data_IF_291183534501
#
_entry.id   IF_291183534501
#
_cell.length_a   1.000
_cell.length_b   1.000
_cell.length_c   1.000
_cell.angle_alpha   90.00
_cell.angle_beta   90.00
_cell.angle_gamma   90.00
#
_symmetry.space_group_name_H-M   'P 1'
#
loop_
_entity.id
_entity.type
_entity.pdbx_description
1 polymer ?
#
# COMPACT_ATOMS: atom_id res chain seq x y z
N UNK A 1 -3.34 29.94 23.74
CA UNK A 1 -2.76 29.00 22.37
C UNK A 1 -4.06 28.79 22.01
N UNK A 2 -3.68 28.81 19.83
CA UNK A 2 -5.32 28.04 19.58
C UNK A 2 -5.23 27.11 19.34
N UNK A 3 -6.13 26.55 20.01
CA UNK A 3 -6.77 24.88 20.60
C UNK A 3 -7.43 24.60 19.18
N UNK A 4 -6.82 23.38 18.27
CA UNK A 4 -6.80 22.47 17.17
C UNK A 4 -8.80 21.86 17.80
N UNK A 5 -9.14 20.84 16.64
CA UNK A 5 -9.73 20.09 17.04
C UNK A 5 -9.12 18.91 16.75
N UNK A 6 -8.51 18.89 15.87
CA UNK A 6 -7.58 17.65 15.85
C UNK A 6 -6.24 17.77 14.91
N UNK A 7 -5.06 17.05 15.76
CA UNK A 7 -3.84 16.85 15.69
C UNK A 7 -3.20 15.79 14.68
N UNK A 8 -2.79 16.15 13.77
CA UNK A 8 -2.11 15.28 12.67
C UNK A 8 -0.85 14.94 12.62
N UNK A 9 -0.36 13.35 13.22
CA UNK A 9 0.89 13.35 12.80
C UNK A 9 1.22 12.72 11.58
N UNK A 10 1.88 13.31 10.62
CA UNK A 10 2.44 12.60 9.52
C UNK A 10 1.40 13.14 8.07
N UNK A 11 2.65 14.37 6.83
CA UNK A 11 1.86 14.45 6.15
C UNK A 11 1.80 13.85 4.68
N UNK A 12 1.59 12.62 5.26
CA UNK A 12 1.58 11.39 4.34
C UNK A 12 -0.05 10.77 3.73
N UNK A 13 -0.29 9.73 3.02
CA UNK A 13 -1.51 9.63 2.54
C UNK A 13 -2.79 9.44 3.03
N UNK A 14 -2.78 8.99 4.19
CA UNK A 14 -3.29 8.86 5.66
C UNK A 14 -3.39 9.65 6.18
N UNK A 15 -2.67 10.98 6.38
CA UNK A 15 -2.43 12.31 7.33
C UNK A 15 -3.35 13.07 6.48
N UNK A 16 -2.95 13.14 5.13
CA UNK A 16 -3.65 14.16 4.25
C UNK A 16 -4.94 14.19 3.56
N UNK A 17 -5.44 12.89 3.94
CA UNK A 17 -6.67 12.32 3.38
C UNK A 17 -7.42 13.11 4.76
N UNK A 18 -7.52 12.26 6.27
CA UNK A 18 -7.83 12.67 7.35
C UNK A 18 -8.20 14.21 7.93
N UNK A 19 -7.03 14.91 7.36
CA UNK A 19 -7.30 16.00 7.41
C UNK A 19 -8.08 17.28 6.75
N UNK A 20 -7.70 16.36 5.74
CA UNK A 20 -8.92 17.17 4.48
C UNK A 20 -10.51 16.90 4.93
N UNK A 21 -10.61 15.39 5.38
CA UNK A 21 -11.96 15.05 5.37
C UNK A 21 -12.39 16.00 6.58
N UNK A 22 -11.70 16.16 7.60
CA UNK A 22 -12.33 17.20 8.73
C UNK A 22 -12.09 18.57 8.74
N UNK A 23 -11.33 19.01 7.68
CA UNK A 23 -11.61 20.51 7.30
C UNK A 23 -12.31 21.15 6.47
N UNK A 24 -12.87 20.05 5.59
CA UNK A 24 -14.23 20.19 4.83
C UNK A 24 -15.14 20.19 5.30
N UNK A 25 -14.98 19.76 6.48
CA UNK A 25 -16.48 20.07 7.71
C UNK A 25 -16.34 20.66 8.75
N UNK A 26 -15.68 21.72 8.60
CA UNK A 26 -15.11 22.64 9.63
C UNK A 26 -14.47 22.91 10.75
N UNK A 27 -13.90 21.63 10.74
CA UNK A 27 -12.90 21.80 11.86
C UNK A 27 -11.31 22.10 11.45
N UNK A 28 -10.61 23.00 13.29
CA UNK A 28 -9.75 22.83 12.86
C UNK A 28 -8.77 22.07 13.02
N UNK A 29 -7.73 21.89 12.25
CA UNK A 29 -6.97 20.71 12.18
C UNK A 29 -5.20 21.64 11.63
N UNK A 30 -4.41 21.01 12.39
CA UNK A 30 -2.80 21.11 11.95
C UNK A 30 -2.13 19.72 11.51
N UNK A 31 -1.22 19.53 10.73
CA UNK A 31 -0.59 18.15 10.45
C UNK A 31 0.69 18.48 10.98
N UNK A 32 1.76 17.77 11.87
CA UNK A 32 2.94 17.57 12.10
C UNK A 32 3.73 17.17 11.31
N UNK A 33 5.05 17.15 10.66
CA UNK A 33 5.46 16.37 9.84
C UNK A 33 6.97 16.45 10.28
N UNK A 34 7.57 15.42 10.24
CA UNK A 34 8.91 15.42 10.45
C UNK A 34 9.82 15.81 9.37
N UNK A 35 9.49 15.35 8.33
CA UNK A 35 10.52 15.64 7.00
C UNK A 35 9.94 16.74 6.13
N UNK A 36 11.31 17.43 5.37
CA UNK A 36 10.54 18.26 4.57
C UNK A 36 10.51 17.68 3.13
N UNK A 37 9.61 18.35 2.50
CA UNK A 37 9.25 17.70 1.07
C UNK A 37 9.87 18.53 -0.02
N UNK A 38 9.61 17.46 -1.16
CA UNK A 38 9.78 16.06 -1.16
C UNK A 38 10.48 15.20 -0.92
N UNK A 39 10.16 13.97 -0.66
CA UNK A 39 10.92 13.04 0.47
C UNK A 39 10.62 11.58 0.02
N UNK A 40 11.57 11.38 0.02
CA UNK A 40 11.56 9.33 -0.71
C UNK A 40 10.13 8.69 0.26
N UNK A 41 9.63 7.65 0.07
CA UNK A 41 8.91 6.66 0.44
C UNK A 41 8.38 5.33 -0.56
N UNK A 42 8.82 4.01 -0.10
CA UNK A 42 8.30 2.83 -0.88
C UNK A 42 7.04 3.10 -0.80
N UNK A 43 6.26 2.48 -1.98
CA UNK A 43 4.72 2.43 -2.31
C UNK A 43 4.62 3.06 -3.19
N UNK A 44 4.74 2.77 -4.80
CA UNK A 44 4.94 3.61 -5.53
C UNK A 44 3.48 2.99 -6.49
N UNK A 45 2.80 1.74 -6.46
CA UNK A 45 2.01 1.27 -7.02
C UNK A 45 0.50 1.35 -6.50
N UNK A 46 -0.53 2.15 -6.83
CA UNK A 46 -1.84 2.65 -5.87
C UNK A 46 -2.38 1.58 -6.25
N UNK A 47 -3.83 1.64 -5.82
CA UNK A 47 -4.97 1.01 -5.72
C UNK A 47 -6.24 1.41 -6.34
N UNK A 48 -7.06 1.50 -6.86
CA UNK A 48 -8.13 2.05 -7.35
C UNK A 48 -9.11 2.68 -5.95
N UNK A 49 -9.11 1.93 -5.34
CA UNK A 49 -10.24 2.00 -3.68
C UNK A 49 -9.51 3.83 -3.34
N UNK A 50 -8.25 4.22 -2.97
CA UNK A 50 -7.78 5.45 -2.73
C UNK A 50 -8.06 5.97 -3.77
N UNK A 51 -8.95 6.11 -5.20
CA UNK A 51 -9.48 7.25 -5.69
C UNK A 51 -10.46 7.61 -5.41
N UNK A 52 -11.69 7.10 -4.91
CA UNK A 52 -12.35 7.57 -4.01
C UNK A 52 -12.72 8.37 -2.70
N UNK A 53 -11.11 7.88 -1.91
CA UNK A 53 -10.66 8.53 -0.59
C UNK A 53 -10.61 9.89 -1.10
N UNK A 54 -9.42 10.37 -2.17
CA UNK A 54 -9.42 11.41 -2.66
C UNK A 54 -10.34 12.33 -3.48
N UNK A 55 -11.27 11.25 -4.17
CA UNK A 55 -12.48 12.18 -4.29
C UNK A 55 -13.26 13.15 -3.45
N UNK A 56 -13.37 11.71 -2.96
CA UNK A 56 -14.61 12.41 -1.29
C UNK A 56 -13.52 13.37 -0.34
N UNK A 57 -12.77 13.29 -0.02
CA UNK A 57 -11.90 14.64 0.68
C UNK A 57 -11.49 15.47 -0.27
N UNK A 58 -11.56 15.92 -1.96
CA UNK A 58 -11.66 17.22 -2.36
C UNK A 58 -9.90 17.09 -3.13
N UNK A 59 -9.10 16.10 -2.60
CA UNK A 59 -7.91 16.25 -2.99
C UNK A 59 -7.79 15.72 -4.84
N UNK A 60 -8.44 14.95 -5.42
CA UNK A 60 -8.33 14.00 -6.40
C UNK A 60 -8.18 14.90 -7.45
N UNK A 61 -8.48 16.49 -7.81
CA UNK A 61 -8.54 17.23 -8.80
C UNK A 61 -7.38 17.63 -8.75
N UNK A 62 -6.37 17.64 -8.11
CA UNK A 62 -4.49 18.27 -7.67
C UNK A 62 -4.01 17.02 -8.43
N UNK A 63 -4.09 15.65 -7.78
CA UNK A 63 -3.48 14.62 -8.62
C UNK A 63 -3.94 14.28 -9.93
N UNK A 64 -5.11 14.21 -10.58
CA UNK A 64 -5.51 14.44 -11.89
C UNK A 64 -4.62 15.11 -12.88
N UNK A 65 -4.11 16.15 -12.59
CA UNK A 65 -3.20 17.32 -13.28
C UNK A 65 -1.94 16.85 -13.66
N UNK A 66 -1.59 15.67 -12.39
CA UNK A 66 -0.26 15.66 -12.59
C UNK A 66 0.47 14.76 -13.60
N UNK A 67 -0.45 13.92 -14.19
CA UNK A 67 -0.12 13.22 -15.54
C UNK A 67 0.67 12.06 -15.28
N UNK A 68 0.38 10.93 -14.19
CA UNK A 68 0.78 10.04 -13.85
C UNK A 68 0.87 8.63 -14.16
N UNK A 69 1.77 8.00 -14.68
CA UNK A 69 1.40 6.64 -15.24
C UNK A 69 0.49 6.64 -15.04
N UNK A 70 -0.84 5.62 -15.60
CA UNK A 70 -1.90 5.24 -15.30
C UNK A 70 -2.15 4.07 -14.99
N UNK A 71 -2.22 3.32 -14.03
CA UNK A 71 -2.23 2.05 -13.85
C UNK A 71 -3.55 1.31 -13.83
N UNK A 72 -4.16 0.29 -14.88
CA UNK A 72 -5.54 -0.24 -15.56
C UNK A 72 -5.47 -1.72 -15.19
N UNK A 73 -4.50 -2.46 -14.01
CA UNK A 73 -4.73 -3.65 -13.80
C UNK A 73 -2.91 -3.80 -13.51
N UNK A 74 -2.38 -5.27 -13.67
CA UNK A 74 -1.22 -5.72 -12.93
C UNK A 74 -1.20 -6.59 -14.09
N UNK A 75 0.08 -7.04 -14.63
CA UNK A 75 0.73 -7.97 -15.21
C UNK A 75 1.27 -9.00 -14.08
N UNK A 76 1.19 -10.45 -14.56
CA UNK A 76 1.97 -11.39 -13.31
C UNK A 76 2.32 -12.46 -14.39
N UNK A 77 4.00 -12.71 -14.44
CA UNK A 77 4.69 -13.51 -15.09
C UNK A 77 5.19 -14.87 -14.41
N UNK A 78 5.20 -16.13 -14.98
CA UNK A 78 5.74 -17.23 -14.56
C UNK A 78 6.26 -17.90 -15.23
N UNK A 79 7.72 -18.07 -15.88
CA UNK A 79 8.63 -18.64 -16.72
C UNK A 79 7.65 -17.62 -18.25
N UNK A 80 7.00 -18.89 -18.71
CA UNK A 80 6.59 -18.19 -19.95
C UNK A 80 4.89 -17.75 -20.15
N UNK A 81 4.43 -17.80 -18.96
CA UNK A 81 3.49 -17.68 -18.62
C UNK A 81 2.82 -16.30 -18.49
N UNK A 82 2.16 -15.79 -18.78
CA UNK A 82 1.58 -14.30 -18.56
C UNK A 82 -0.17 -14.38 -18.02
N UNK A 83 0.01 -13.32 -16.89
CA UNK A 83 -1.68 -13.03 -16.80
C UNK A 83 -1.86 -11.55 -16.92
N UNK A 84 -2.98 -11.03 -17.27
CA UNK A 84 -2.99 -9.81 -17.46
C UNK A 84 -4.35 -9.42 -16.35
N UNK A 85 -4.15 -8.88 -15.17
CA UNK A 85 -5.21 -8.60 -14.48
C UNK A 85 -6.32 -7.26 -14.78
N UNK A 86 -7.36 -7.12 -15.48
CA UNK A 86 -7.89 -5.54 -15.54
C UNK A 86 -8.95 -5.01 -14.39
N UNK A 87 -8.44 -4.01 -13.99
CA UNK A 87 -9.35 -3.39 -12.76
C UNK A 87 -10.58 -3.31 -13.43
N UNK A 88 -10.88 -3.10 -14.72
CA UNK A 88 -12.56 -3.18 -15.11
C UNK A 88 -13.52 -4.49 -15.16
N UNK A 89 -12.67 -5.31 -14.95
CA UNK A 89 -13.29 -6.70 -14.32
C UNK A 89 -13.39 -6.73 -13.24
N UNK A 90 -13.77 -5.77 -12.39
CA UNK A 90 -13.96 -5.67 -11.19
C UNK A 90 -15.59 -5.92 -10.40
N UNK A 91 -15.54 -6.85 -9.68
CA UNK A 91 -17.12 -7.52 -9.09
C UNK A 91 -17.68 -6.28 -8.34
N UNK A 92 -16.62 -5.66 -7.78
CA UNK A 92 -17.06 -4.72 -6.38
C UNK A 92 -17.56 -3.17 -7.61
N UNK A 93 -18.54 -2.22 -7.50
CA UNK A 93 -18.61 -0.99 -8.03
C UNK A 93 -17.58 0.08 -7.24
N UNK A 94 -16.95 0.85 -8.11
CA UNK A 94 -15.98 1.70 -7.70
C UNK A 94 -15.21 1.99 -9.06
N UNK A 95 -13.64 3.15 -8.82
CA UNK A 95 -12.75 2.97 -9.90
C UNK A 95 -12.48 1.85 -10.24
N UNK A 96 -12.23 1.92 -11.62
CA UNK A 96 -11.50 0.61 -11.95
C UNK A 96 -9.70 1.29 -12.89
N UNK A 97 -9.30 2.00 -12.70
CA UNK A 97 -8.03 2.54 -12.96
C UNK A 97 -7.41 3.23 -11.64
N UNK A 98 -5.71 3.86 -11.62
CA UNK A 98 -5.45 4.23 -10.54
C UNK A 98 -4.02 4.85 -10.95
N UNK A 99 -2.96 4.78 -10.53
CA UNK A 99 -1.48 5.47 -10.82
C UNK A 99 -0.63 4.98 -10.51
N UNK A 100 0.34 4.71 -11.17
CA UNK A 100 1.98 4.89 -10.46
C UNK A 100 2.47 5.33 -10.57
N UNK A 101 3.69 5.83 -9.20
CA UNK A 101 3.87 7.03 -8.73
C UNK A 101 5.12 7.43 -8.24
N UNK A 102 5.78 8.34 -8.32
CA UNK A 102 7.29 8.69 -7.85
C UNK A 102 6.35 9.31 -6.14
N UNK A 103 6.72 8.52 -5.21
CA UNK A 103 5.69 9.04 -4.55
C UNK A 103 6.78 10.45 -3.43
N UNK A 104 7.83 10.41 -3.71
CA UNK A 104 8.70 11.80 -3.05
C UNK A 104 7.42 13.39 -4.04
N UNK A 105 7.45 13.29 -5.42
CA UNK A 105 6.34 13.76 -5.90
C UNK A 105 5.14 14.03 -5.63
N UNK A 106 3.93 12.88 -5.59
CA UNK A 106 2.87 12.23 -5.21
C UNK A 106 2.58 12.83 -3.69
N UNK A 107 3.23 12.58 -2.70
CA UNK A 107 2.92 12.79 -1.18
C UNK A 107 3.15 14.30 -1.20
N UNK A 108 3.82 15.10 -2.03
CA UNK A 108 4.07 16.80 -1.90
C UNK A 108 2.99 17.44 -2.82
N UNK A 109 2.08 16.70 -3.53
CA UNK A 109 1.35 17.68 -4.89
C UNK A 109 0.23 17.19 -3.15
N UNK A 110 -0.16 15.82 -2.88
CA UNK A 110 -1.18 15.42 -1.65
C UNK A 110 -1.01 16.56 -0.33
N UNK A 111 -0.03 17.29 -0.07
CA UNK A 111 0.27 18.21 1.03
C UNK A 111 0.14 19.43 0.84
N UNK A 112 0.52 19.88 -1.00
CA UNK A 112 0.38 20.96 -1.08
C UNK A 112 -1.38 21.23 -1.18
N UNK A 113 -1.74 20.17 -1.85
CA UNK A 113 -3.34 20.34 -1.75
C UNK A 113 -4.06 20.37 -0.83
N UNK A 114 -3.50 20.03 0.59
CA UNK A 114 -3.86 20.08 1.86
C UNK A 114 -3.75 21.35 2.55
N UNK A 115 -2.38 22.32 2.55
CA UNK A 115 -2.18 23.22 2.22
C UNK A 115 -3.18 24.45 2.09
N UNK A 116 -3.67 24.65 0.96
CA UNK A 116 -4.42 25.16 0.16
C UNK A 116 -5.61 24.82 0.42
N UNK A 117 -6.21 23.77 1.37
CA UNK A 117 -7.36 23.78 2.15
C UNK A 117 -7.16 24.57 3.34
N UNK A 118 -6.49 25.49 3.79
CA UNK A 118 -6.20 26.24 5.09
C UNK A 118 -5.82 25.41 6.06
N UNK A 119 -4.91 24.28 5.55
CA UNK A 119 -4.57 23.62 6.94
C UNK A 119 -3.16 23.61 7.12
N UNK A 120 -2.81 24.40 8.19
CA UNK A 120 -0.91 24.51 8.16
C UNK A 120 -0.88 23.00 8.85
N UNK A 121 0.73 22.82 8.13
CA UNK A 121 1.44 21.80 7.71
C UNK A 121 2.69 22.30 8.46
N UNK A 122 3.37 21.88 9.45
CA UNK A 122 4.37 22.24 10.54
C UNK A 122 5.25 21.07 10.23
N UNK A 123 6.37 21.53 8.54
CA UNK A 123 7.57 20.07 8.49
C UNK A 123 8.40 20.77 9.12
N UNK A 124 9.64 19.76 9.20
CA UNK A 124 10.53 19.44 10.07
C UNK A 124 10.67 19.57 11.29
N UNK A 125 9.18 19.02 11.94
CA UNK A 125 9.14 19.30 13.35
C UNK A 125 8.50 17.61 13.68
N UNK A 126 9.59 17.11 14.89
CA UNK A 126 9.90 15.75 15.45
C UNK A 126 8.91 15.53 16.13
N UNK A 127 7.95 15.25 16.48
CA UNK A 127 6.71 15.29 17.55
C UNK A 127 7.68 14.32 18.38
N UNK A 128 8.10 14.60 19.80
CA UNK A 128 9.12 14.21 20.61
C UNK A 128 7.99 13.76 22.05
N UNK A 129 7.27 13.99 21.91
CA UNK A 129 6.42 14.29 23.51
C UNK A 129 4.48 14.47 23.16
N UNK A 130 3.82 12.82 24.00
CA UNK A 130 2.68 13.33 24.05
C UNK A 130 1.96 13.05 25.11
N UNK A 131 0.92 14.17 25.21
CA UNK A 131 0.09 14.05 26.65
C UNK A 131 -1.48 13.79 26.42
N UNK A 132 -1.61 12.70 26.75
CA UNK A 132 -3.20 12.38 26.32
C UNK A 132 -4.71 12.81 27.10
N UNK A 133 -4.22 13.14 28.70
CA UNK A 133 -4.78 13.51 29.76
C UNK A 133 -4.72 14.49 30.04
N UNK A 134 -4.39 15.98 28.85
CA UNK A 134 -4.36 17.56 29.08
C UNK A 134 -5.79 17.63 29.26
N UNK A 135 -6.35 18.74 29.85
CA UNK A 135 -7.67 19.04 30.38
C UNK A 135 -8.12 19.22 29.05
N UNK A 136 -7.57 20.32 27.95
CA UNK A 136 -8.11 20.66 26.38
C UNK A 136 -8.12 19.47 26.12
N UNK A 137 -8.00 18.01 26.13
CA UNK A 137 -7.99 16.91 25.62
C UNK A 137 -6.66 15.98 24.85
N UNK A 138 -5.16 16.91 23.96
CA UNK A 138 -4.43 16.28 23.90
C UNK A 138 -3.17 17.62 24.33
N UNK A 139 -2.00 17.14 24.66
CA UNK A 139 -0.78 18.06 23.98
C UNK A 139 0.11 17.19 23.67
N UNK A 140 0.96 18.10 22.87
CA UNK A 140 2.12 17.20 21.49
C UNK A 140 3.22 18.12 21.76
N UNK A 141 3.90 18.06 22.19
CA UNK A 141 5.35 18.40 22.22
C UNK A 141 6.17 18.40 20.80
N UNK A 142 6.70 19.24 19.73
CA UNK A 142 7.29 18.18 19.16
C UNK A 142 8.82 19.79 18.86
N UNK A 143 9.98 18.67 18.33
CA UNK A 143 10.72 19.45 17.74
C UNK A 143 11.39 20.34 16.68
N UNK A 144 11.90 21.53 16.19
CA UNK A 144 12.77 22.14 15.28
C UNK A 144 13.92 22.13 15.69
N UNK A 145 14.72 23.31 14.22
CA UNK A 145 15.71 23.54 14.59
C UNK A 145 15.91 24.92 15.40
N UNK A 146 14.72 25.31 15.76
CA UNK A 146 14.14 26.65 16.53
C UNK A 146 14.24 26.25 18.06
N UNK A 147 13.97 25.49 17.98
CA UNK A 147 13.58 24.48 19.38
C UNK A 147 12.15 23.77 19.60
N UNK A 148 12.12 23.62 20.67
CA UNK A 148 10.31 22.95 21.08
C UNK A 148 9.10 23.89 21.19
N UNK A 149 7.91 23.42 20.51
CA UNK A 149 7.06 23.64 19.66
C UNK A 149 5.76 22.87 20.68
N UNK A 150 4.59 23.57 21.66
CA UNK A 150 3.27 22.88 22.40
C UNK A 150 2.62 22.97 21.36
N UNK A 151 1.53 21.89 20.91
CA UNK A 151 0.24 22.32 20.38
C UNK A 151 -0.85 21.05 21.14
N UNK A 152 -2.01 21.82 21.06
CA UNK A 152 -3.21 21.57 21.93
C UNK A 152 -4.27 21.23 20.92
N UNK A 153 -5.16 19.99 20.98
CA UNK A 153 -6.29 19.65 20.42
C UNK A 153 -6.82 18.77 21.06
N UNK A 154 -8.29 18.22 20.76
CA UNK A 154 -9.46 17.25 21.67
C UNK A 154 -8.73 15.91 21.18
N UNK A 155 -8.61 15.98 20.08
CA UNK A 155 -7.66 14.30 19.51
C UNK A 155 -6.44 14.74 18.75
N UNK A 156 -6.09 13.29 18.94
CA UNK A 156 -4.56 12.98 18.36
C UNK A 156 -4.46 12.15 16.91
N UNK A 157 -4.35 11.83 15.62
CA UNK A 157 -4.69 10.94 14.77
C UNK A 157 -3.21 10.32 14.35
N UNK A 158 -2.56 9.52 14.70
CA UNK A 158 -1.06 9.46 14.36
C UNK A 158 -1.26 8.49 12.71
N UNK A 159 -0.04 8.78 12.28
CA UNK A 159 -0.71 9.09 10.38
C UNK A 159 1.17 8.88 9.85
N UNK A 160 2.03 8.44 11.00
CA UNK A 160 3.32 8.77 11.04
C UNK A 160 4.00 7.49 10.38
N UNK A 161 3.10 6.83 9.75
CA UNK A 161 3.49 5.76 8.75
C UNK A 161 4.29 4.92 9.52
N UNK A 162 5.82 3.98 8.74
CA UNK A 162 6.73 3.59 9.43
C UNK A 162 7.39 4.14 10.98
N UNK A 163 7.30 5.61 10.94
CA UNK A 163 7.78 6.32 11.86
C UNK A 163 7.00 5.60 13.11
N UNK A 164 5.64 5.23 13.70
CA UNK A 164 5.32 4.59 14.43
C UNK A 164 5.42 5.41 16.33
N UNK A 165 4.89 6.76 15.80
CA UNK A 165 5.39 7.83 17.33
C UNK A 165 4.60 7.55 17.76
N UNK A 166 3.07 7.14 17.98
CA UNK A 166 2.87 6.95 19.43
C UNK A 166 2.95 5.55 19.87
N UNK A 167 3.19 4.89 18.76
CA UNK A 167 3.63 3.23 19.14
C UNK A 167 4.87 3.12 20.10
N UNK A 168 5.65 3.98 19.84
CA UNK A 168 7.18 4.09 20.38
C UNK A 168 7.03 4.73 21.46
N UNK A 169 6.07 6.09 21.76
CA UNK A 169 5.92 7.11 22.81
C UNK A 169 5.00 6.29 24.01
N UNK A 170 4.36 5.90 23.72
CA UNK A 170 3.33 5.03 24.42
C UNK A 170 3.68 3.31 24.76
N UNK A 171 4.64 3.21 24.42
CA UNK A 171 5.17 1.75 24.41
C UNK A 171 4.38 0.78 23.98
N UNK A 172 3.61 1.28 23.07
CA UNK A 172 2.27 -0.13 22.27
C UNK A 172 2.92 -1.45 21.70
N UNK A 173 2.57 -2.31 22.15
CA UNK A 173 3.27 -3.47 21.25
C UNK A 173 2.83 -3.78 19.82
N UNK A 174 3.65 -3.26 19.33
CA UNK A 174 4.38 -3.30 17.81
C UNK A 174 4.51 -4.83 17.45
N UNK A 175 3.79 -5.81 17.30
CA UNK A 175 4.44 -7.12 16.89
C UNK A 175 4.91 -7.63 15.49
N UNK A 176 6.27 -7.42 15.09
CA UNK A 176 6.41 -7.85 14.08
C UNK A 176 5.75 -9.21 13.21
N UNK A 177 5.80 -9.76 12.13
CA UNK A 177 5.26 -10.64 11.36
C UNK A 177 6.28 -11.99 11.77
N UNK A 178 7.68 -11.26 11.96
CA UNK A 178 8.64 -12.86 12.00
C UNK A 178 8.41 -13.56 10.60
N UNK A 179 8.45 -13.02 9.42
CA UNK A 179 8.13 -13.64 8.56
C UNK A 179 9.66 -14.21 7.53
N UNK A 180 10.11 -13.39 8.35
CA UNK A 180 11.79 -13.83 7.05
C UNK A 180 11.91 -12.92 6.03
N UNK A 181 11.29 -12.25 5.30
CA UNK A 181 11.07 -11.62 4.31
C UNK A 181 12.03 -10.04 4.18
N UNK A 182 12.35 -9.82 2.60
CA UNK A 182 12.84 -8.79 2.95
C UNK A 182 12.54 -7.93 1.14
N UNK A 183 12.59 -6.71 1.20
CA UNK A 183 12.91 -6.11 0.27
C UNK A 183 14.08 -5.63 -0.60
N UNK A 184 14.62 -5.88 -1.51
CA UNK A 184 15.68 -5.24 -2.17
C UNK A 184 15.24 -4.10 -3.57
N UNK A 185 15.11 -2.63 -3.78
CA UNK A 185 14.98 -2.17 -4.66
C UNK A 185 16.02 -0.87 -4.95
N UNK A 186 15.37 -0.62 -6.46
CA UNK A 186 16.29 0.41 -6.76
C UNK A 186 15.07 1.24 -7.82
N UNK A 187 15.56 2.29 -8.17
CA UNK A 187 14.74 3.18 -9.50
C UNK A 187 16.40 3.11 -10.47
N UNK A 188 15.47 3.17 -11.93
CA UNK A 188 16.44 3.21 -12.90
C UNK A 188 15.98 3.49 -14.07
N UNK A 189 16.85 4.28 -14.83
CA UNK A 189 16.26 4.97 -16.05
C UNK A 189 15.94 4.74 -17.49
N UNK A 190 14.96 4.35 -17.82
CA UNK A 190 14.48 3.58 -19.12
C UNK A 190 14.23 4.76 -20.10
N UNK A 191 15.10 5.33 -21.06
CA UNK A 191 14.49 6.24 -22.17
C UNK A 191 13.46 6.29 -22.57
N UNK A 192 13.02 7.39 -23.24
CA UNK A 192 11.42 7.16 -24.09
C UNK A 192 11.91 6.17 -25.04
N UNK A 193 13.21 6.56 -25.92
CA UNK A 193 13.60 5.69 -27.44
C UNK A 193 13.70 4.44 -26.70
N UNK A 194 14.19 4.48 -25.42
CA UNK A 194 14.54 2.58 -25.02
C UNK A 194 13.29 1.94 -25.28
N UNK A 195 11.75 2.70 -24.41
CA UNK A 195 10.44 2.58 -23.75
C UNK A 195 10.07 2.00 -25.13
N UNK A 196 10.07 2.92 -26.31
CA UNK A 196 9.86 2.50 -27.44
C UNK A 196 9.58 1.41 -28.37
N UNK A 197 11.02 0.43 -27.91
CA UNK A 197 11.05 -0.90 -28.60
C UNK A 197 10.55 -2.26 -27.89
N UNK A 198 10.13 -1.85 -26.37
CA UNK A 198 9.07 -3.00 -25.25
C UNK A 198 8.20 -2.70 -26.12
N UNK A 199 7.45 -4.18 -25.67
CA UNK A 199 5.74 -4.42 -25.65
C UNK A 199 5.75 -3.69 -24.44
N UNK A 200 4.71 -2.92 -24.40
CA UNK A 200 3.86 -2.61 -23.13
C UNK A 200 4.33 -1.69 -22.19
N UNK A 201 4.97 -0.74 -22.35
CA UNK A 201 6.50 -0.45 -21.43
C UNK A 201 6.22 -0.10 -20.29
N UNK A 202 5.04 0.35 -20.13
CA UNK A 202 3.95 1.22 -19.17
C UNK A 202 2.84 0.22 -18.14
N UNK A 203 3.42 -0.95 -18.52
CA UNK A 203 2.72 -1.75 -17.77
C UNK A 203 3.43 -2.00 -16.66
N UNK A 204 3.34 -1.78 -15.36
CA UNK A 204 3.62 -2.94 -14.42
C UNK A 204 3.18 -3.95 -14.09
N UNK A 205 4.73 -4.87 -13.94
CA UNK A 205 4.41 -6.18 -13.84
C UNK A 205 5.28 -6.92 -12.71
N UNK A 206 4.53 -7.95 -12.25
CA UNK A 206 4.94 -8.49 -11.04
C UNK A 206 5.94 -10.36 -11.69
N UNK A 207 7.04 -10.34 -11.74
CA UNK A 207 7.33 -11.69 -11.63
C UNK A 207 7.67 -12.62 -10.59
N UNK A 208 7.21 -13.85 -11.18
CA UNK A 208 7.39 -14.91 -9.87
C UNK A 208 8.69 -15.71 -10.13
N UNK A 209 10.08 -15.17 -9.49
CA UNK A 209 11.07 -15.87 -9.69
C UNK A 209 11.20 -17.36 -9.20
N UNK A 210 10.51 -17.32 -8.16
CA UNK A 210 10.54 -18.70 -7.38
C UNK A 210 8.84 -18.50 -6.38
N UNK A 211 8.70 -19.94 -6.06
CA UNK A 211 7.36 -19.25 -4.96
C UNK A 211 7.13 -18.25 -3.71
N UNK A 212 8.29 -18.17 -3.09
CA UNK A 212 8.53 -17.11 -2.32
C UNK A 212 9.96 -16.19 -2.43
N UNK A 213 9.75 -15.81 -3.99
CA UNK A 213 10.01 -14.49 -4.59
C UNK A 213 9.92 -14.10 -5.52
N UNK A 214 9.41 -12.99 -5.82
CA UNK A 214 8.96 -12.05 -6.79
C UNK A 214 9.88 -11.01 -7.43
N UNK A 215 9.66 -10.57 -8.10
CA UNK A 215 10.48 -9.56 -8.56
C UNK A 215 9.15 -8.47 -9.17
N UNK A 216 9.34 -7.04 -9.21
CA UNK A 216 8.42 -5.82 -9.33
C UNK A 216 9.45 -5.02 -10.11
N UNK A 217 8.52 -4.63 -11.91
CA UNK A 217 8.64 -3.44 -12.22
C UNK A 217 7.22 -2.11 -12.40
N UNK A 218 7.95 -1.36 -12.35
CA UNK A 218 6.83 -0.15 -11.94
C UNK A 218 7.66 0.90 -12.57
N UNK A 219 7.03 1.27 -13.89
CA UNK A 219 7.51 2.75 -15.03
C UNK A 219 6.24 3.61 -14.83
N UNK A 220 7.09 4.57 -14.11
CA UNK A 220 6.60 6.03 -14.22
C UNK A 220 6.38 6.82 -15.03
N UNK A 221 6.03 7.82 -15.55
CA UNK A 221 5.74 8.82 -16.54
C UNK A 221 7.11 9.30 -16.88
N UNK A 222 8.14 9.93 -16.20
CA UNK A 222 9.17 10.48 -16.98
C UNK A 222 10.24 9.92 -16.82
N UNK A 223 9.93 8.40 -17.55
CA UNK A 223 11.59 7.94 -17.74
C UNK A 223 12.23 6.84 -16.55
N UNK A 224 11.20 6.91 -15.28
CA UNK A 224 12.21 6.12 -14.30
C UNK A 224 11.35 5.35 -14.34
N UNK A 225 11.77 4.07 -14.06
CA UNK A 225 11.46 2.45 -13.28
C UNK A 225 11.71 2.09 -12.04
N UNK A 226 11.02 1.88 -11.21
CA UNK A 226 11.24 1.19 -10.01
C UNK A 226 11.18 0.20 -10.29
N UNK A 227 12.35 -0.82 -9.94
CA UNK A 227 12.39 -2.54 -10.03
C UNK A 227 12.69 -2.44 -7.95
N UNK A 228 12.48 -3.84 -7.90
CA UNK A 228 12.67 -4.51 -6.21
C UNK A 228 12.03 -5.70 -6.80
N UNK A 229 13.45 -6.81 -5.80
CA UNK A 229 13.07 -8.01 -5.49
C UNK A 229 12.00 -7.92 -3.86
N UNK A 230 11.25 -9.16 -4.17
CA UNK A 230 10.78 -9.42 -2.34
C UNK A 230 10.90 -10.66 -2.09
N UNK A 231 11.22 -11.12 -1.35
CA UNK A 231 11.02 -12.51 -0.79
C UNK A 231 12.04 -12.86 0.48
N UNK A 232 11.60 -14.56 0.81
CA UNK A 232 12.37 -14.70 2.10
C UNK A 232 13.91 -14.51 1.90
N UNK A 233 14.86 -13.60 3.16
CA UNK A 233 16.02 -13.53 3.19
C UNK A 233 16.65 -14.66 2.72
N UNK A 234 16.56 -15.87 2.86
CA UNK A 234 17.41 -16.80 1.65
C UNK A 234 18.02 -16.61 0.64
N UNK A 235 16.93 -15.89 -0.40
CA UNK A 235 17.22 -15.90 -1.60
C UNK A 235 18.27 -14.26 -2.02
N UNK A 236 18.35 -13.98 -0.46
CA UNK A 236 19.60 -12.52 -0.74
C UNK A 236 20.99 -12.48 -0.51
N UNK A 237 21.45 -13.88 -0.12
CA UNK A 237 22.54 -13.92 -0.64
C UNK A 237 23.71 -13.97 -0.92
N UNK A 238 23.10 -12.81 -2.60
CA UNK A 238 24.21 -12.27 -2.98
C UNK A 238 24.64 -10.81 -2.32
N UNK A 239 24.06 -10.73 -1.19
CA UNK A 239 24.21 -9.06 -1.02
C UNK A 239 25.47 -9.12 0.58
N UNK A 240 26.00 -10.85 0.70
CA UNK A 240 26.62 -11.29 1.69
C UNK A 240 27.85 -11.22 0.86
N UNK A 241 27.77 -11.54 -0.25
CA UNK A 241 28.89 -11.86 -1.04
C UNK A 241 29.60 -11.24 -2.51
N UNK A 242 28.24 -9.89 -2.66
CA UNK A 242 28.59 -8.51 -3.64
C UNK A 242 29.68 -7.63 -3.16
N UNK A 243 30.59 -7.20 -3.51
CA UNK A 243 31.17 -5.55 -3.30
C UNK A 243 30.15 -4.73 -2.92
N UNK A 244 29.10 -4.73 -3.48
CA UNK A 244 27.95 -3.19 -3.39
C UNK A 244 26.91 -4.32 -3.41
N UNK A 245 26.00 -3.16 -3.02
CA UNK A 245 24.28 -3.58 -3.15
C UNK A 245 23.61 -3.55 -4.73
N UNK A 246 24.70 -2.50 -5.42
CA UNK A 246 24.23 -2.88 -7.08
C UNK A 246 24.34 -4.10 -7.47
N UNK A 247 25.63 -4.05 -7.38
CA UNK A 247 26.24 -5.49 -7.70
C UNK A 247 25.49 -7.17 -7.47
N UNK A 248 24.93 -6.89 -6.17
CA UNK A 248 24.05 -8.10 -5.84
C UNK A 248 22.83 -8.06 -6.55
N UNK A 249 22.51 -6.56 -6.22
CA UNK A 249 21.16 -6.34 -7.21
C UNK A 249 21.08 -6.62 -8.65
N UNK A 250 22.31 -6.87 -9.71
CA UNK A 250 22.38 -7.22 -10.67
C UNK A 250 22.53 -8.66 -11.02
N UNK A 251 23.37 -8.90 -9.89
CA UNK A 251 23.27 -10.87 -9.95
C UNK A 251 21.72 -11.34 -9.84
N UNK A 252 20.70 -10.64 -8.85
CA UNK A 252 19.38 -10.89 -8.96
C UNK A 252 18.58 -10.83 -9.86
N UNK A 253 18.66 -9.49 -10.85
CA UNK A 253 18.41 -9.61 -12.03
C UNK A 253 18.44 -10.30 -13.28
N UNK A 254 19.55 -11.19 -12.73
CA UNK A 254 20.12 -12.07 -13.49
C UNK A 254 19.41 -13.33 -13.66
N UNK A 255 18.48 -13.62 -12.62
CA UNK A 255 17.18 -14.67 -12.68
C UNK A 255 16.13 -14.44 -13.15
N UNK A 256 15.86 -13.34 -13.07
CA UNK A 256 14.54 -12.81 -13.73
C UNK A 256 14.52 -13.25 -15.13
N UNK A 257 13.12 -14.22 -16.14
CA UNK A 257 12.86 -14.73 -17.21
C UNK A 257 11.86 -13.50 -18.09
N UNK A 258 10.93 -13.19 -16.85
CA UNK A 258 9.81 -12.44 -18.08
C UNK A 258 10.61 -11.12 -18.44
N UNK A 259 11.46 -10.55 -18.36
CA UNK A 259 11.92 -9.36 -19.37
C UNK A 259 12.74 -9.49 -19.58
N UNK A 260 13.65 -10.50 -20.32
CA UNK A 260 14.63 -10.66 -20.73
C UNK A 260 15.89 -9.82 -20.89
N UNK A 261 15.75 -9.02 -21.71
CA UNK A 261 17.31 -8.25 -21.74
C UNK A 261 17.29 -6.90 -21.25
N UNK A 262 15.97 -6.45 -21.02
CA UNK A 262 15.42 -5.28 -20.54
C UNK A 262 16.33 -4.41 -19.23
N UNK A 263 16.74 -5.18 -18.67
CA UNK A 263 17.53 -4.77 -17.38
C UNK A 263 18.49 -5.48 -17.34
N UNK A 264 19.27 -5.47 -18.21
CA UNK A 264 20.68 -6.73 -18.32
C UNK A 264 22.10 -5.82 -17.76
N UNK A 265 21.38 -4.50 -18.44
CA UNK A 265 22.49 -3.10 -17.97
C UNK A 265 21.98 -2.09 -17.38
N UNK A 266 21.35 -2.02 -16.25
CA UNK A 266 20.51 -1.30 -15.66
C UNK A 266 21.17 0.08 -15.13
N UNK A 267 20.69 1.36 -15.87
CA UNK A 267 21.44 3.11 -15.39
C UNK A 267 20.68 3.17 -14.31
N UNK A 268 21.31 2.92 -12.75
CA UNK A 268 20.37 3.34 -11.30
C UNK A 268 20.32 4.44 -11.08
N UNK A 269 19.57 5.07 -10.46
CA UNK A 269 19.63 6.42 -10.11
C UNK A 269 19.90 6.85 -8.44
N UNK A 270 20.15 5.42 -7.70
CA UNK A 270 20.85 5.57 -6.65
C UNK A 270 21.11 4.02 -6.07
N UNK A 271 21.82 3.74 -5.40
CA UNK A 271 22.16 2.54 -4.88
C UNK A 271 20.91 1.88 -4.67
N UNK A 272 20.83 0.40 -4.71
CA UNK A 272 19.82 -0.29 -4.18
C UNK A 272 19.53 -0.37 -2.68
N UNK A 273 18.41 0.00 -2.00
CA UNK A 273 18.09 -0.01 -0.85
C UNK A 273 16.89 -1.13 -0.16
N UNK A 274 17.86 -1.71 0.70
CA UNK A 274 17.18 -3.02 1.84
C UNK A 274 16.38 -2.88 2.73
N UNK A 275 14.76 -3.45 2.80
CA UNK A 275 14.55 -3.42 3.84
C UNK A 275 14.09 -4.49 4.64
N UNK A 276 14.39 -4.77 5.85
CA UNK A 276 14.03 -6.33 6.56
C UNK A 276 12.56 -6.01 7.29
N UNK A 277 12.31 -7.64 7.29
CA UNK A 277 11.19 -7.03 8.23
C UNK A 277 10.11 -6.30 8.38
N UNK A 278 9.67 -5.96 7.47
CA UNK A 278 8.82 -4.78 7.02
C UNK A 278 7.27 -5.23 7.66
N UNK A 279 6.91 -6.31 7.99
CA UNK A 279 5.65 -6.26 8.19
C UNK A 279 5.24 -6.15 9.80
N UNK A 280 4.49 -5.59 10.31
CA UNK A 280 3.91 -5.31 11.41
C UNK A 280 2.67 -4.93 11.92
N UNK A 281 2.09 -5.13 13.04
CA UNK A 281 0.90 -5.12 13.16
C UNK A 281 0.77 -4.53 14.66
N UNK A 282 -0.24 -3.63 15.47
CA UNK A 282 -0.44 -3.47 16.26
C UNK A 282 -1.68 -3.93 17.30
N UNK A 283 -1.93 -4.21 18.19
CA UNK A 283 -2.93 -4.88 19.35
C UNK A 283 -3.79 -4.09 19.24
N UNK A 284 -3.64 -2.68 19.47
CA UNK A 284 -4.87 -1.60 19.50
C UNK A 284 -3.98 -0.55 18.77
N UNK A 285 -5.25 -0.51 18.29
CA UNK A 285 -5.26 0.56 17.11
C UNK A 285 -5.76 2.18 17.56
N UNK A 286 -6.37 2.19 18.90
CA UNK A 286 -6.85 3.51 19.60
C UNK A 286 -6.64 3.41 20.79
N UNK A 287 -6.71 4.62 21.95
CA UNK A 287 -7.01 4.74 23.15
C UNK A 287 -7.72 6.02 23.37
N UNK A 288 -7.41 6.61 24.29
CA UNK A 288 -7.99 7.71 25.26
C UNK A 288 -7.56 9.06 23.93
N UNK A 289 -7.91 9.44 23.13
CA UNK A 289 -8.16 10.84 22.97
C UNK A 289 -6.63 10.73 21.57
N UNK A 290 -6.54 9.45 20.98
CA UNK A 290 -5.76 8.86 19.95
C UNK A 290 -6.51 7.86 19.11
N UNK A 291 -5.86 7.97 17.78
CA UNK A 291 -5.85 6.68 16.83
C UNK A 291 -4.73 6.24 16.18
N UNK A 292 -4.42 4.82 15.81
CA UNK A 292 -3.08 4.73 14.95
C UNK A 292 -4.03 4.81 13.75
N UNK A 293 -3.42 5.57 11.96
CA UNK A 293 -4.11 5.32 10.81
C UNK A 293 -2.58 4.61 10.02
N UNK A 294 -3.14 4.45 9.01
CA UNK A 294 -2.19 4.11 7.84
C UNK A 294 -1.11 2.66 8.47
N UNK A 295 0.25 3.12 8.26
CA UNK A 295 1.66 2.16 8.66
C UNK A 295 1.40 1.92 9.92
N UNK A 296 1.22 3.18 10.91
CA UNK A 296 1.03 3.13 12.31
C UNK A 296 0.34 2.00 12.67
N UNK A 297 -0.91 1.66 12.30
CA UNK A 297 -1.94 0.91 12.59
C UNK A 297 -1.24 -0.79 12.40
N UNK A 298 -0.38 -0.94 11.42
CA UNK A 298 0.31 -1.74 10.76
C UNK A 298 0.52 -2.10 9.59
N UNK A 299 1.54 -2.74 9.04
CA UNK A 299 1.68 -2.96 7.38
C UNK A 299 2.40 -4.51 7.15
N UNK A 300 1.29 -4.52 5.89
CA UNK A 300 1.48 -6.30 5.80
C UNK A 300 2.55 -6.68 4.56
N UNK A 301 2.46 -6.70 3.60
CA UNK A 301 3.51 -7.24 2.73
C UNK A 301 2.85 -5.86 1.29
N UNK A 302 4.26 -6.18 0.48
CA UNK A 302 4.00 -4.70 -1.04
C UNK A 302 3.40 -5.63 -2.15
N UNK A 303 3.03 -7.17 -2.21
CA UNK A 303 2.82 -7.45 -3.34
C UNK A 303 1.71 -7.25 -4.21
N UNK A 304 0.70 -6.96 -3.49
CA UNK A 304 -0.85 -6.39 -3.58
C UNK A 304 -0.79 -4.65 -4.14
N UNK A 305 0.21 -4.23 -3.29
CA UNK A 305 -0.02 -2.82 -3.42
C UNK A 305 -0.68 -2.36 -2.41
N UNK A 306 -1.29 -2.74 -1.01
CA UNK A 306 -2.24 -2.43 -0.34
C UNK A 306 -1.59 -1.32 0.29
N UNK A 307 -0.94 -1.19 0.65
CA UNK A 307 0.24 0.14 1.85
C UNK A 307 -0.98 1.60 1.56
N UNK A 308 -0.82 2.22 0.79
CA UNK A 308 -1.55 3.21 0.39
C UNK A 308 -2.99 3.32 0.34
N UNK A 309 -3.68 2.39 -0.20
CA UNK A 309 -5.27 1.89 -0.12
C UNK A 309 -5.30 1.86 1.52
N UNK A 310 -4.92 1.08 2.43
CA UNK A 310 -5.39 0.84 3.83
C UNK A 310 -4.35 2.07 4.28
N UNK A 311 -3.75 2.81 3.96
CA UNK A 311 -3.33 4.47 4.70
C UNK A 311 -4.75 5.35 4.45
N UNK A 312 -4.92 5.86 3.54
CA UNK A 312 -6.10 6.48 3.23
C UNK A 312 -7.48 5.64 3.39
N UNK A 313 -8.03 4.94 3.09
CA UNK A 313 -9.07 3.68 3.91
C UNK A 313 -9.20 4.26 5.64
N UNK A 314 -8.05 3.87 6.54
CA UNK A 314 -7.98 4.30 8.05
C UNK A 314 -8.09 5.87 8.76
N UNK A 315 -7.49 6.39 7.65
CA UNK A 315 -7.70 8.02 8.24
C UNK A 315 -8.69 8.59 7.40
N UNK A 316 -9.62 8.07 6.80
CA UNK A 316 -10.61 8.32 6.31
C UNK A 316 -11.95 8.15 7.39
N UNK A 317 -11.48 6.78 7.73
CA UNK A 317 -12.81 6.38 8.75
C UNK A 317 -12.28 6.95 10.08
N UNK A 318 -11.26 7.00 10.54
CA UNK A 318 -11.08 7.72 11.38
C UNK A 318 -11.59 9.38 11.71
N UNK A 319 -11.10 10.11 10.04
CA UNK A 319 -11.85 11.14 10.44
C UNK A 319 -13.41 11.49 10.48
N UNK A 320 -13.99 10.25 9.86
CA UNK A 320 -15.83 10.34 9.85
C UNK A 320 -16.02 10.27 11.03
N UNK A 321 -15.24 9.12 11.88
CA UNK A 321 -16.00 8.52 13.05
C UNK A 321 -15.74 9.63 14.36
N UNK A 322 -14.46 11.01 14.23
CA UNK A 322 -14.31 11.78 15.12
C UNK A 322 -15.34 13.29 14.25
N UNK A 323 -15.63 13.11 13.59
CA UNK A 323 -16.51 14.07 12.76
C UNK A 323 -18.52 13.55 13.76
N UNK A 324 -18.76 12.46 13.03
CA UNK A 324 -19.77 12.03 13.80
C UNK A 324 -19.69 12.30 15.21
N UNK A 325 -18.59 11.16 16.04
CA UNK A 325 -18.39 11.78 17.83
C UNK A 325 -19.25 13.19 17.98
N UNK A 326 -17.80 14.12 17.25
CA UNK A 326 -18.13 15.54 18.00
C UNK A 326 -19.86 16.49 17.63
N UNK A 327 -20.11 15.56 16.53
CA UNK A 327 -22.04 15.84 16.05
C UNK A 327 -23.00 15.10 17.29
N UNK A 328 -22.16 14.37 18.50
CA UNK A 328 -23.07 13.77 19.21
C UNK A 328 -23.49 12.58 18.81
N UNK A 329 -23.07 11.97 17.75
CA UNK A 329 -23.16 10.62 17.47
C UNK A 329 -22.38 9.24 18.61
N UNK A 330 -22.63 8.79 19.04
CA UNK A 330 -21.92 7.62 20.23
C UNK A 330 -20.78 6.87 18.72
N UNK A 331 -19.69 6.88 19.28
CA UNK A 331 -18.77 6.36 18.37
C UNK A 331 -18.00 5.14 19.66
N UNK A 332 -18.04 3.74 19.13
CA UNK A 332 -17.31 2.59 19.83
C UNK A 332 -16.19 2.54 18.61
N UNK A 333 -15.14 3.10 19.15
CA UNK A 333 -13.75 2.54 18.66
C UNK A 333 -13.71 1.58 18.38
N UNK A 334 -13.17 0.20 19.41
CA UNK A 334 -13.07 -1.13 18.82
C UNK A 334 -14.06 -1.91 17.53
N UNK A 335 -15.26 -1.50 17.91
CA UNK A 335 -16.41 -1.85 17.18
C UNK A 335 -16.61 -1.06 15.56
N UNK A 336 -16.25 0.13 15.51
CA UNK A 336 -16.45 1.13 14.38
C UNK A 336 -15.21 1.36 14.21
N UNK A 337 -14.24 1.32 14.19
CA UNK A 337 -12.93 1.70 13.50
C UNK A 337 -11.81 0.21 13.67
N UNK A 338 -11.43 -0.33 14.63
CA UNK A 338 -10.74 -1.84 14.65
C UNK A 338 -10.46 -2.49 14.29
N UNK A 339 -12.05 -3.08 14.21
CA UNK A 339 -12.66 -4.40 13.76
C UNK A 339 -12.70 -4.55 12.52
N UNK A 340 -13.33 -3.20 11.48
CA UNK A 340 -13.30 -3.38 10.49
C UNK A 340 -12.12 -3.52 9.80
N UNK A 341 -10.65 -2.35 10.66
CA UNK A 341 -9.29 -1.89 10.02
C UNK A 341 -8.86 -3.24 9.80
N UNK A 342 -8.98 -4.29 10.53
CA UNK A 342 -8.24 -5.47 11.30
C UNK A 342 -9.08 -6.72 10.10
N UNK A 343 -10.08 -6.55 9.91
CA UNK A 343 -11.17 -7.24 8.87
C UNK A 343 -10.19 -7.12 7.70
N UNK A 344 -10.28 -5.56 7.01
CA UNK A 344 -9.90 -5.74 5.50
C UNK A 344 -8.61 -5.92 5.50
N UNK A 345 -7.64 -6.18 6.76
CA UNK A 345 -5.72 -6.37 6.85
C UNK A 345 -5.89 -8.07 6.85
N UNK A 346 -6.81 -8.56 7.46
CA UNK A 346 -7.30 -9.78 6.93
C UNK A 346 -7.36 -10.80 5.77
N UNK A 347 -8.26 -10.01 5.37
CA UNK A 347 -8.57 -10.26 3.88
C UNK A 347 -7.24 -10.29 3.03
N UNK A 348 -6.71 -9.40 2.89
CA UNK A 348 -5.19 -9.53 2.40
C UNK A 348 -4.39 -10.10 2.99
N UNK A 349 -4.32 -10.56 4.14
CA UNK A 349 -2.99 -11.59 4.72
C UNK A 349 -3.48 -12.71 4.02
N UNK A 350 -4.69 -12.99 4.09
CA UNK A 350 -5.42 -14.50 3.69
C UNK A 350 -4.40 -14.59 1.78
N UNK A 351 -4.84 -13.59 0.83
CA UNK A 351 -4.07 -13.51 -0.10
C UNK A 351 -2.21 -13.48 0.10
N UNK A 352 -1.88 -12.86 0.68
CA UNK A 352 -0.55 -12.56 0.95
C UNK A 352 0.19 -14.39 0.90
N UNK A 353 -0.93 -15.26 1.88
CA UNK A 353 -0.31 -16.43 2.53
C UNK A 353 -0.44 -17.34 1.29
N UNK A 354 -1.44 -17.25 0.67
CA UNK A 354 -1.91 -18.04 -0.41
C UNK A 354 -0.98 -17.39 -2.07
N UNK A 355 -0.50 -16.35 -1.70
CA UNK A 355 0.80 -16.16 -2.34
C UNK A 355 2.43 -17.06 -2.25
N UNK A 356 2.81 -16.71 -1.20
CA UNK A 356 3.87 -17.06 -0.52
C UNK A 356 3.91 -18.72 -0.50
N UNK A 357 2.74 -19.35 0.01
CA UNK A 357 2.31 -21.09 -0.33
C UNK A 357 2.12 -21.45 -1.50
N UNK A 358 1.93 -20.57 -3.10
CA UNK A 358 1.90 -20.59 -3.94
C UNK A 358 0.16 -21.29 -4.69
N UNK A 359 -0.77 -21.19 -3.39
CA UNK A 359 -1.95 -21.25 -3.74
C UNK A 359 -2.97 -20.20 -4.95
N UNK A 360 -1.70 -19.62 -4.63
CA UNK A 360 -2.74 -18.31 -5.42
C UNK A 360 -1.85 -18.14 -6.84
N UNK A 361 -0.27 -18.74 -7.00
CA UNK A 361 -0.12 -18.38 -8.27
C UNK A 361 -0.47 -20.32 -9.37
N UNK A 362 -1.61 -20.94 -8.59
CA UNK A 362 -2.16 -21.78 -9.37
C UNK A 362 -3.51 -21.59 -9.75
N UNK A 363 -3.94 -20.91 -8.96
CA UNK A 363 -5.25 -19.95 -9.23
C UNK A 363 -5.26 -18.89 -10.51
N UNK A 364 -3.95 -18.46 -10.20
CA UNK A 364 -3.85 -17.32 -11.14
C UNK A 364 -3.08 -17.55 -12.70
N UNK A 365 -2.81 -18.91 -12.80
CA UNK A 365 -2.16 -19.46 -14.15
C UNK A 365 -3.20 -20.70 -14.27
N UNK A 366 -4.42 -21.10 -13.84
CA UNK A 366 -5.32 -21.93 -14.12
C UNK A 366 -6.02 -21.77 -15.17
N UNK A 367 -5.77 -22.77 -16.41
CA UNK A 367 -6.58 -22.60 -17.70
C UNK A 367 -8.13 -22.26 -18.20
N UNK A 368 -8.81 -22.72 -17.13
CA UNK A 368 -10.08 -22.66 -16.98
C UNK A 368 -10.87 -21.88 -16.01
N UNK A 369 -10.38 -20.93 -15.30
CA UNK A 369 -10.74 -19.92 -14.20
C UNK A 369 -11.89 -19.40 -14.94
N UNK A 370 -12.70 -19.49 -14.43
CA UNK A 370 -14.31 -19.08 -14.85
C UNK A 370 -14.53 -17.42 -14.51
N UNK A 371 -14.81 -16.95 -15.80
CA UNK A 371 -14.57 -15.32 -15.70
C UNK A 371 -14.91 -15.01 -14.17
N UNK A 372 -16.56 -14.67 -13.57
CA UNK A 372 -16.91 -14.62 -12.39
C UNK A 372 -15.81 -14.59 -10.99
N UNK A 373 -15.06 -15.54 -11.13
CA UNK A 373 -14.28 -16.12 -9.87
C UNK A 373 -12.79 -14.98 -10.28
N UNK A 374 -12.49 -14.73 -11.94
CA UNK A 374 -11.65 -13.35 -11.80
C UNK A 374 -11.63 -12.36 -11.32
N UNK A 375 -13.40 -12.27 -11.47
CA UNK A 375 -13.76 -10.46 -11.27
C UNK A 375 -13.76 -10.40 -9.94
N UNK A 376 -13.85 -11.10 -8.98
CA UNK A 376 -13.75 -11.68 -7.26
C UNK A 376 -12.65 -11.06 -7.07
N UNK A 377 -11.66 -11.70 -7.65
CA UNK A 377 -10.20 -11.73 -7.10
C UNK A 377 -10.07 -10.44 -7.64
N UNK A 378 -10.09 -10.07 -8.86
CA UNK A 378 -10.10 -8.39 -9.14
C UNK A 378 -9.97 -7.43 -8.29
N UNK A 379 -11.43 -7.23 -7.41
CA UNK A 379 -11.92 -6.55 -6.41
C UNK A 379 -11.47 -6.91 -5.69
N UNK A 380 -10.93 -7.56 -4.81
CA UNK A 380 -9.89 -7.73 -3.71
C UNK A 380 -8.69 -6.99 -4.05
N UNK A 381 -7.91 -7.26 -5.59
CA UNK A 381 -6.32 -6.77 -6.00
C UNK A 381 -6.98 -5.31 -6.10
N UNK A 382 -8.16 -4.97 -6.36
CA UNK A 382 -8.04 -3.32 -6.29
C UNK A 382 -8.64 -2.32 -5.25
N UNK A 383 -8.79 -3.39 -4.22
CA UNK A 383 -8.66 -2.81 -2.65
C UNK A 383 -10.16 -2.79 -2.22
N UNK A 384 -10.90 -3.41 -2.87
CA UNK A 384 -12.30 -3.73 -2.09
C UNK A 384 -12.53 -4.46 -1.18
N UNK A 385 -11.90 -4.64 -0.47
CA UNK A 385 -11.83 -5.72 0.85
C UNK A 385 -12.51 -5.73 2.05
N UNK A 386 -13.67 -4.10 1.99
CA UNK A 386 -14.87 -4.25 2.61
C UNK A 386 -15.72 -4.62 2.08
N UNK A 387 -16.03 -5.05 0.68
CA UNK A 387 -17.33 -5.90 -0.04
C UNK A 387 -17.82 -7.37 0.44
N UNK A 388 -18.50 -6.85 1.59
CA UNK A 388 -19.39 -8.70 2.31
C UNK A 388 -20.06 -9.49 1.16
N UNK A 389 -20.10 -8.56 -0.09
CA UNK A 389 -20.81 -9.60 -1.38
C UNK A 389 -20.15 -9.90 -2.09
N UNK A 390 -18.86 -9.84 -2.31
CA UNK A 390 -17.89 -10.93 -2.79
C UNK A 390 -17.08 -12.16 -1.89
N UNK A 391 -17.87 -12.83 -2.07
CA UNK A 391 -17.47 -14.41 -1.49
C UNK A 391 -16.05 -14.62 -1.34
N UNK A 392 -15.29 -13.97 -2.16
CA UNK A 392 -13.80 -13.97 -1.81
C UNK A 392 -13.02 -13.00 -0.88
N UNK A 393 -14.08 -12.01 0.03
CA UNK A 393 -13.73 -11.34 1.15
C UNK A 393 -14.64 -11.66 2.26
N UNK A 394 -15.78 -12.40 2.43
CA UNK A 394 -16.69 -13.27 3.08
C UNK A 394 -16.42 -14.37 3.47
N UNK A 395 -15.53 -15.32 2.50
CA UNK A 395 -14.65 -16.47 3.02
C UNK A 395 -13.33 -16.16 2.83
N UNK A 396 -12.66 -14.87 3.10
CA UNK A 396 -11.15 -14.95 2.73
C UNK A 396 -10.30 -16.35 3.02
N UNK A 397 -10.48 -16.34 4.36
CA UNK A 397 -10.00 -17.13 5.22
C UNK A 397 -9.43 -18.69 4.50
N UNK A 398 -10.87 -18.92 4.13
CA UNK A 398 -10.91 -20.54 3.46
C UNK A 398 -10.94 -21.14 1.36
N UNK A 399 -11.81 -19.79 1.08
CA UNK A 399 -12.24 -19.95 -0.36
C UNK A 399 -10.78 -20.30 -1.19
N UNK A 400 -9.76 -19.63 -1.01
CA UNK A 400 -8.26 -19.80 -2.02
C UNK A 400 -8.08 -20.90 -1.66
N UNK A 401 -7.76 -21.50 -0.63
CA UNK A 401 -7.15 -23.24 -0.75
C UNK A 401 -8.00 -23.54 -0.97
N UNK A 402 -9.41 -24.12 -1.02
CA UNK A 402 -10.64 -24.64 -1.76
C UNK A 402 -10.61 -24.46 -2.88
N UNK A 403 -9.87 -23.15 -3.69
CA UNK A 403 -10.46 -23.25 -5.00
C UNK A 403 -8.79 -23.94 -6.08
N UNK A 404 -7.98 -23.60 -5.06
CA UNK A 404 -6.11 -23.82 -5.34
C UNK A 404 -6.31 -25.75 -5.36
N UNK A 405 -7.41 -26.39 -4.52
CA UNK A 405 -7.37 -27.62 -4.52
C UNK A 405 -8.75 -28.13 -5.83
N UNK A 406 -9.25 -27.43 -5.42
CA UNK A 406 -9.88 -27.43 -7.10
C UNK A 406 -9.36 -27.44 -8.26
N UNK A 407 -8.27 -26.29 -8.63
CA UNK A 407 -7.41 -26.30 -9.32
C UNK A 407 -6.74 -27.35 -9.69
N UNK A 408 -5.52 -28.01 -8.78
CA UNK A 408 -5.19 -29.39 -8.44
C UNK A 408 -5.55 -30.64 -8.69
N UNK A 409 -6.95 -30.63 -8.51
CA UNK A 409 -7.96 -32.39 -9.26
C UNK A 409 -8.18 -31.97 -10.47
N UNK A 410 -8.57 -30.72 -10.94
CA UNK A 410 -8.59 -30.91 -12.64
C UNK A 410 -7.56 -30.69 -13.16
N UNK A 411 -6.33 -30.58 -13.09
CA UNK A 411 -5.36 -30.53 -13.46
C UNK A 411 -4.65 -32.32 -13.53
N UNK A 412 -5.00 -32.84 -12.86
CA UNK A 412 -4.68 -34.32 -12.60
C UNK A 412 -5.98 -35.28 -12.72
N UNK A 413 -7.13 -34.87 -13.21
CA UNK A 413 -7.56 -35.58 -14.29
C UNK A 413 -7.75 -35.70 -15.42
N UNK A 414 -7.53 -37.42 -15.85
CA UNK A 414 -7.37 -37.30 -17.55
C UNK A 414 -8.26 -36.43 -18.55
N UNK A 415 -7.94 -35.92 -19.72
CA UNK A 415 -8.67 -35.26 -20.50
C UNK A 415 -9.25 -35.98 -20.76
N UNK A 416 -10.64 -36.88 -21.03
CA UNK A 416 -11.32 -37.78 -21.46
C UNK A 416 -11.10 -37.26 -23.49
N UNK A 417 -10.46 -38.25 -24.18
CA UNK A 417 -10.50 -37.75 -25.53
C UNK A 417 -11.45 -38.09 -26.33
N UNK A 418 -11.96 -36.62 -26.50
CA UNK A 418 -13.03 -36.47 -27.36
C UNK A 418 -12.75 -37.62 -28.33
N UNK A 419 -13.56 -38.69 -28.45
CA UNK A 419 -13.59 -39.70 -29.12
C UNK A 419 -14.48 -38.67 -30.58
N UNK A 420 -13.60 -38.93 -32.00
CA UNK A 420 -14.02 -38.46 -33.34
C UNK A 420 -15.74 -39.21 -33.33
N UNK A 421 -16.52 -38.27 -33.78
CA UNK A 421 -17.77 -38.45 -34.04
C UNK A 421 -17.70 -39.24 -35.61
N UNK A 422 -17.14 -40.58 -36.08
CA UNK A 422 -17.18 -40.87 -36.76
C UNK A 422 -18.91 -41.26 -37.57
N UNK A 423 -18.82 -40.42 -38.84
CA UNK A 423 -19.84 -40.94 -39.77
C UNK A 423 -20.03 -40.46 -40.80
#
# INVERSE_FOLDING_TARGET
>A
MTAYDAIVIGAGPSGTVAASYLRDRGHRVVIIEKQLFPRFVIGESLLPLSMGHWEETGLLPALMVQKYAVKRGARFIRGKEVLDLAFADNFTEGWTWTWQVPRAHFDHVLAKATEAKGIPIHYGHEVTGVELDHPDGVRVTARDADGEKEFTARFLIDSSGYGGVLVKLLGLKDRGAGNGRMAMFTHVTETDAFRSTVKDPMQISFEIVDTDLWFWVIPFSNEVTSLGFVGHQRHFDALERSPSTSAAFSTMLARQQGFGPRFATPQYLWEPKVIREYAHYNDSLHGRNYVLTGNCAGFLDPVFSSGVAFATNSGLMAAKLLHASWNGIPVDWEKDYSVPVKRGAAVFKSYIEAWYNGDLHKIFFAPDLQQNIKEQIVSVLAGYVWDEKNPFVARHDSILRTLANVVDMSAASPKIAQVPNTQ
#
